data_IF_114855815667
#
_entry.id   IF_114855815667
#
_cell.length_a   1.000
_cell.length_b   1.000
_cell.length_c   1.000
_cell.angle_alpha   90.00
_cell.angle_beta   90.00
_cell.angle_gamma   90.00
#
_symmetry.space_group_name_H-M   'P 1'
#
loop_
_entity.id
_entity.type
_entity.pdbx_description
1 polymer ?
#
# COMPACT_ATOMS: atom_id res chain seq x y z
N UNK A 1 -18.39 -1.87 17.35
CA UNK A 1 -18.33 -0.59 16.88
C UNK A 1 -17.33 -1.02 15.58
N UNK A 2 -17.38 -0.24 14.49
CA UNK A 2 -16.58 -0.67 13.05
C UNK A 2 -15.86 0.13 13.80
N UNK A 3 -14.71 -0.35 13.33
CA UNK A 3 -13.15 0.01 13.64
C UNK A 3 -12.61 1.07 12.35
N UNK A 4 -13.00 1.05 11.20
CA UNK A 4 -13.18 2.03 10.65
C UNK A 4 -13.99 3.02 10.54
N UNK A 5 -13.46 4.41 10.96
CA UNK A 5 -14.77 5.33 10.84
C UNK A 5 -13.14 7.01 10.43
N UNK A 6 -14.51 7.67 9.99
CA UNK A 6 -13.57 9.02 9.58
C UNK A 6 -14.65 10.61 10.34
N UNK A 7 -13.91 10.87 11.10
CA UNK A 7 -14.44 12.50 12.01
C UNK A 7 -13.62 13.51 11.54
N UNK A 8 -14.78 14.69 11.07
CA UNK A 8 -14.19 15.45 10.98
C UNK A 8 -14.18 16.09 12.34
N UNK A 9 -12.95 16.85 12.21
CA UNK A 9 -12.87 17.78 14.00
C UNK A 9 -12.57 19.34 14.06
N UNK A 10 -12.51 19.48 12.45
CA UNK A 10 -12.00 21.02 12.27
C UNK A 10 -12.62 21.37 10.71
N UNK A 11 -13.49 22.46 10.28
CA UNK A 11 -13.31 22.96 8.80
C UNK A 11 -12.93 24.53 9.27
N UNK A 12 -11.99 24.81 7.96
CA UNK A 12 -11.87 26.50 7.29
C UNK A 12 -11.96 26.51 6.14
N UNK A 13 -12.95 27.08 5.61
CA UNK A 13 -13.52 26.84 4.31
C UNK A 13 -13.48 25.92 3.49
N UNK A 14 -12.55 25.39 3.24
CA UNK A 14 -12.33 24.02 2.07
C UNK A 14 -11.50 23.17 2.66
N UNK A 15 -10.97 23.45 3.67
CA UNK A 15 -9.97 22.59 4.37
C UNK A 15 -10.60 22.02 5.52
N UNK A 16 -9.74 21.02 5.95
CA UNK A 16 -10.80 20.19 7.42
C UNK A 16 -9.12 19.60 7.62
N UNK A 17 -9.12 19.29 9.42
CA UNK A 17 -8.61 18.26 10.02
C UNK A 17 -9.97 17.34 10.61
N UNK A 18 -9.22 16.21 10.15
CA UNK A 18 -9.96 14.94 10.66
C UNK A 18 -9.20 13.72 11.56
N UNK A 19 -9.80 12.74 11.91
CA UNK A 19 -9.35 11.75 12.18
C UNK A 19 -9.39 10.48 11.66
N UNK A 20 -9.03 9.38 11.22
CA UNK A 20 -9.14 8.49 10.74
C UNK A 20 -8.99 7.14 11.77
N UNK A 21 -9.86 6.82 11.97
CA UNK A 21 -9.92 5.25 13.18
C UNK A 21 -9.53 3.97 12.51
N UNK A 22 -8.48 3.12 12.62
CA UNK A 22 -8.34 2.09 12.52
C UNK A 22 -8.36 0.70 13.31
N UNK A 23 -8.10 -0.76 13.04
CA UNK A 23 -7.48 -1.55 13.92
C UNK A 23 -6.36 -1.37 14.23
N UNK A 24 -5.41 -0.69 13.83
CA UNK A 24 -4.34 -0.95 14.43
C UNK A 24 -3.78 0.83 14.84
N UNK A 25 -4.69 1.72 15.14
CA UNK A 25 -4.86 2.93 15.79
C UNK A 25 -5.91 4.07 14.71
N UNK A 26 -5.38 5.34 15.42
CA UNK A 26 -5.96 6.61 14.89
C UNK A 26 -4.66 7.23 14.30
N UNK A 27 -5.48 7.99 13.30
CA UNK A 27 -4.44 8.48 12.38
C UNK A 27 -4.98 9.95 11.90
N UNK A 28 -4.29 11.30 12.56
CA UNK A 28 -5.15 12.66 12.44
C UNK A 28 -4.43 12.86 10.49
N UNK A 29 -5.29 13.95 10.38
CA UNK A 29 -5.58 14.05 8.66
C UNK A 29 -5.43 15.73 8.53
N UNK A 30 -5.05 16.64 7.76
CA UNK A 30 -3.61 15.97 6.98
C UNK A 30 -2.64 15.33 7.08
N UNK A 31 -1.82 14.27 6.90
CA UNK A 31 -0.58 14.07 7.00
C UNK A 31 -0.05 13.22 5.87
N UNK A 32 1.72 13.05 6.01
CA UNK A 32 2.35 12.47 4.93
C UNK A 32 2.64 11.08 5.41
N UNK A 33 2.19 10.25 4.25
CA UNK A 33 2.37 8.66 4.34
C UNK A 33 4.30 7.87 4.15
N UNK A 34 4.77 8.05 4.84
CA UNK A 34 6.59 7.87 4.44
C UNK A 34 5.88 6.30 3.37
N UNK A 35 6.79 5.80 2.50
CA UNK A 35 6.74 5.11 1.63
C UNK A 35 7.80 3.98 2.07
N UNK A 36 7.56 2.56 3.00
CA UNK A 36 8.06 1.63 2.77
C UNK A 36 8.08 0.93 1.75
N UNK A 37 8.22 0.52 0.44
CA UNK A 37 8.38 -0.28 -0.29
C UNK A 37 7.78 -1.23 -0.47
N UNK A 38 8.93 -2.26 0.16
CA UNK A 38 9.49 -3.55 0.56
C UNK A 38 8.87 -3.82 1.55
N UNK A 39 8.01 -2.70 2.75
CA UNK A 39 7.89 -3.14 4.32
C UNK A 39 8.96 -2.74 4.80
N UNK A 40 9.33 -1.81 4.15
CA UNK A 40 10.45 -0.79 4.95
C UNK A 40 11.06 0.49 4.52
N UNK A 41 10.86 1.65 5.22
CA UNK A 41 11.39 2.47 4.80
C UNK A 41 13.02 2.54 4.76
N UNK A 42 13.29 3.09 3.38
CA UNK A 42 15.04 3.09 3.12
C UNK A 42 15.55 3.87 4.27
N UNK A 43 16.60 3.22 4.93
CA UNK A 43 17.31 4.11 6.15
C UNK A 43 16.65 4.42 7.27
N UNK A 44 15.44 3.86 7.72
CA UNK A 44 15.14 4.24 8.80
C UNK A 44 14.41 2.64 9.57
N UNK A 45 14.71 2.90 10.80
CA UNK A 45 13.81 1.75 11.31
C UNK A 45 12.42 2.18 12.28
N UNK A 46 11.72 1.39 12.86
CA UNK A 46 10.17 1.57 12.88
C UNK A 46 10.61 2.27 13.86
N UNK A 47 11.30 2.15 14.88
CA UNK A 47 10.96 3.14 16.31
C UNK A 47 12.03 4.44 15.49
N UNK A 48 12.80 4.80 14.85
CA UNK A 48 12.87 6.10 14.44
C UNK A 48 12.32 6.58 13.20
N UNK A 49 10.98 6.01 12.99
CA UNK A 49 9.23 6.55 12.38
C UNK A 49 8.37 7.00 13.64
N UNK A 50 8.67 5.70 14.63
CA UNK A 50 7.85 6.17 15.39
C UNK A 50 8.46 7.70 16.55
N UNK A 51 9.46 7.84 16.59
CA UNK A 51 10.26 8.82 16.68
C UNK A 51 10.21 10.43 16.21
N UNK A 52 9.99 10.06 14.74
CA UNK A 52 9.83 11.14 14.18
C UNK A 52 7.80 11.39 14.17
N UNK A 53 7.41 10.76 14.74
CA UNK A 53 5.62 11.07 14.65
C UNK A 53 4.89 10.47 12.98
N UNK A 54 5.53 9.70 12.79
CA UNK A 54 4.59 8.96 11.75
C UNK A 54 3.75 8.10 12.48
N UNK A 55 2.23 8.27 11.88
CA UNK A 55 1.29 7.39 12.02
C UNK A 55 0.76 6.51 11.45
N UNK A 56 1.22 6.22 10.34
CA UNK A 56 0.69 5.80 9.15
C UNK A 56 1.66 5.45 8.12
N UNK A 57 2.28 4.08 7.19
CA UNK A 57 3.17 3.83 6.11
C UNK A 57 2.30 3.27 4.96
N UNK A 58 3.05 3.73 3.79
CA UNK A 58 2.64 3.10 2.56
C UNK A 58 3.53 2.14 2.24
N UNK A 59 3.00 1.14 1.22
CA UNK A 59 4.00 -0.36 0.86
C UNK A 59 3.21 -0.35 -0.63
N UNK A 60 4.15 -0.52 -1.54
CA UNK A 60 3.94 -0.72 -2.60
C UNK A 60 3.77 -2.85 -2.91
N UNK A 61 2.32 -2.48 -3.35
CA UNK A 61 1.69 -4.26 -3.61
C UNK A 61 2.29 -4.95 -4.73
N UNK A 62 3.01 -4.26 -5.73
CA UNK A 62 3.62 -4.84 -6.87
C UNK A 62 5.01 -4.72 -6.60
N UNK A 63 5.99 -4.64 -5.73
CA UNK A 63 7.10 -5.21 -5.18
C UNK A 63 6.83 -6.10 -4.12
N UNK A 64 6.34 -6.30 -3.12
CA UNK A 64 5.85 -7.18 -2.22
C UNK A 64 4.74 -8.42 -2.76
N UNK A 65 4.40 -7.87 -3.88
CA UNK A 65 3.96 -9.32 -4.97
C UNK A 65 5.18 -10.14 -5.75
N UNK A 66 6.62 -9.35 -5.74
CA UNK A 66 7.21 -10.28 -7.08
C UNK A 66 8.15 -10.23 -5.56
N UNK A 67 8.50 -10.01 -4.35
CA UNK A 67 9.33 -10.62 -3.45
C UNK A 67 9.07 -9.63 -1.88
N UNK A 68 8.73 -10.23 -0.86
CA UNK A 68 9.12 -11.91 -0.84
C UNK A 68 7.84 -12.58 -1.53
N UNK A 69 6.49 -11.82 -1.78
CA UNK A 69 5.53 -12.59 -1.62
C UNK A 69 4.87 -12.64 -1.34
N UNK A 70 3.06 -12.25 -1.07
CA UNK A 70 1.84 -12.21 -0.32
C UNK A 70 2.07 -13.34 0.60
N UNK A 71 2.01 -14.19 -0.20
CA UNK A 71 2.43 -15.51 1.27
C UNK A 71 2.93 -15.41 2.55
N UNK A 72 4.20 -15.10 1.47
CA UNK A 72 5.06 -15.06 2.97
C UNK A 72 5.06 -14.12 3.67
N UNK A 73 4.32 -12.79 3.47
CA UNK A 73 4.18 -11.39 4.41
C UNK A 73 3.07 -12.33 5.44
N UNK A 74 2.00 -13.05 4.86
CA UNK A 74 0.87 -13.56 5.40
C UNK A 74 1.28 -14.35 6.67
N UNK A 75 1.88 -15.03 5.75
CA UNK A 75 2.63 -16.13 7.21
C UNK A 75 3.48 -15.66 8.78
N UNK A 76 3.96 -14.43 8.17
CA UNK A 76 5.32 -13.37 9.22
C UNK A 76 3.95 -12.68 10.01
N UNK A 77 2.68 -12.57 9.50
CA UNK A 77 1.77 -11.43 10.29
C UNK A 77 1.41 -10.44 9.82
N UNK A 78 1.39 -10.69 8.24
CA UNK A 78 0.90 -9.53 7.90
C UNK A 78 2.52 -8.38 7.56
N UNK A 79 1.79 -7.21 6.95
CA UNK A 79 2.66 -5.98 6.70
C UNK A 79 3.21 -5.73 8.40
N UNK A 80 2.34 -6.14 9.49
CA UNK A 80 2.74 -5.46 10.61
C UNK A 80 3.94 -6.30 10.74
N UNK A 81 4.11 -7.50 11.15
CA UNK A 81 4.52 -8.46 11.31
C UNK A 81 5.58 -8.68 10.67
N UNK A 82 5.85 -8.51 9.46
CA UNK A 82 6.92 -8.76 8.36
C UNK A 82 7.98 -7.54 8.63
N UNK A 83 7.03 -6.12 9.03
CA UNK A 83 8.52 -5.05 9.13
C UNK A 83 8.64 -4.55 10.73
N UNK A 84 7.40 -4.89 11.44
CA UNK A 84 7.41 -4.60 12.96
C UNK A 84 7.20 -3.44 13.18
N UNK A 85 6.11 -2.98 12.66
CA UNK A 85 5.83 -1.64 12.55
C UNK A 85 3.74 -1.85 13.07
N UNK A 86 4.03 -1.01 14.27
CA UNK A 86 2.42 -1.55 14.78
C UNK A 86 1.30 -0.50 14.30
N UNK A 87 2.03 0.43 13.71
CA UNK A 87 0.65 1.26 13.18
C UNK A 87 -0.01 1.18 12.15
N UNK A 88 -0.96 1.63 11.45
CA UNK A 88 -1.89 1.42 9.98
C UNK A 88 -0.58 1.69 9.35
N UNK A 89 -1.19 0.28 8.22
CA UNK A 89 -0.41 0.47 6.49
C UNK A 89 -1.58 0.53 5.96
N UNK A 90 -0.80 1.43 4.07
CA UNK A 90 -1.55 1.57 3.36
C UNK A 90 -0.76 1.18 2.00
N UNK A 91 -1.65 0.13 1.41
CA UNK A 91 -1.08 -0.48 0.30
C UNK A 91 -1.43 0.28 -0.84
N UNK A 92 -0.85 0.57 -1.96
CA UNK A 92 -1.03 1.39 -3.01
C UNK A 92 -1.98 -0.15 -4.17
N UNK A 93 -2.35 -0.36 -5.07
CA UNK A 93 -2.75 -1.20 -5.70
C UNK A 93 -2.23 -1.52 -6.70
N UNK A 94 -0.95 -1.47 -7.22
CA UNK A 94 0.31 -1.74 -7.63
C UNK A 94 0.42 -1.22 -9.81
N UNK A 95 -0.66 -0.93 -9.89
CA UNK A 95 -0.89 -0.12 -11.24
C UNK A 95 -0.31 0.95 -11.64
N UNK A 96 0.32 1.92 -10.61
CA UNK A 96 1.52 2.63 -11.25
C UNK A 96 2.76 2.06 -11.39
N UNK A 97 3.18 1.20 -10.61
CA UNK A 97 4.57 0.19 -11.20
C UNK A 97 4.60 -0.33 -11.98
N UNK A 98 3.86 -0.76 -12.23
CA UNK A 98 3.48 -2.32 -13.61
C UNK A 98 3.72 -1.00 -14.93
N UNK A 99 3.03 0.07 -15.11
CA UNK A 99 2.78 1.27 -16.22
C UNK A 99 4.34 1.61 -16.24
N UNK A 100 5.09 2.37 -15.00
CA UNK A 100 6.40 2.57 -14.83
C UNK A 100 7.84 1.67 -15.01
N UNK A 101 7.42 0.39 -14.88
CA UNK A 101 8.84 -0.41 -14.72
C UNK A 101 7.96 -1.67 -15.48
N UNK A 102 7.01 -1.61 -15.91
CA UNK A 102 7.16 -2.95 -16.86
C UNK A 102 7.57 -2.79 -18.23
N UNK A 103 8.88 -3.76 -18.55
CA UNK A 103 9.12 -3.47 -19.90
C UNK A 103 8.13 -4.24 -21.15
N UNK A 104 7.28 -5.15 -20.88
CA UNK A 104 6.29 -5.85 -21.73
C UNK A 104 5.22 -5.71 -20.96
N UNK A 105 4.23 -5.72 -21.25
CA UNK A 105 2.45 -5.40 -21.00
C UNK A 105 1.85 -5.13 -21.72
N UNK A 106 0.57 -6.15 -21.29
CA UNK A 106 -0.79 -5.79 -22.40
C UNK A 106 -1.64 -5.43 -21.24
N UNK A 107 -2.45 -4.50 -21.64
CA UNK A 107 -3.53 -4.17 -21.05
C UNK A 107 -4.88 -4.83 -21.95
N UNK A 108 -5.93 -5.05 -20.88
CA UNK A 108 -7.02 -5.29 -21.57
C UNK A 108 -8.54 -5.17 -20.13
N UNK A 109 -9.54 -5.39 -20.67
CA UNK A 109 -10.54 -4.85 -19.69
C UNK A 109 -10.22 -5.94 -18.30
N UNK A 110 -9.87 -7.44 -18.77
CA UNK A 110 -9.45 -8.29 -17.57
C UNK A 110 -8.04 -7.77 -16.43
N UNK A 111 -7.48 -6.85 -16.84
CA UNK A 111 -6.30 -6.60 -16.18
C UNK A 111 -4.99 -5.97 -17.09
N UNK A 112 -4.07 -6.17 -16.51
CA UNK A 112 -2.32 -6.37 -16.95
C UNK A 112 -1.46 -7.47 -17.21
N UNK A 113 -1.07 -7.83 -18.15
CA UNK A 113 0.08 -9.25 -18.13
C UNK A 113 1.25 -8.32 -18.36
N UNK A 114 2.40 -8.20 -17.87
CA UNK A 114 3.77 -7.75 -17.31
C UNK A 114 4.82 -8.84 -17.25
N UNK A 115 5.87 -8.37 -17.92
CA UNK A 115 6.84 -9.26 -17.52
C UNK A 115 7.73 -8.55 -16.15
N UNK A 116 8.12 -9.35 -15.04
CA UNK A 116 8.69 -9.06 -13.86
C UNK A 116 10.51 -8.45 -14.19
N UNK A 117 10.51 -7.69 -13.85
CA UNK A 117 11.84 -6.72 -13.48
C UNK A 117 13.30 -7.51 -12.85
N UNK A 118 12.68 -8.55 -12.13
CA UNK A 118 13.80 -9.27 -10.98
C UNK A 118 14.05 -10.50 -11.57
N UNK A 119 13.42 -11.02 -12.36
CA UNK A 119 13.28 -12.67 -13.38
C UNK A 119 12.87 -12.88 -14.44
N UNK A 120 12.30 -11.87 -14.92
CA UNK A 120 11.40 -12.39 -16.45
C UNK A 120 10.38 -12.67 -16.67
N UNK A 121 9.85 -13.34 -15.52
CA UNK A 121 8.52 -14.27 -16.12
C UNK A 121 7.27 -12.78 -16.09
N UNK A 122 6.56 -14.00 -16.75
CA UNK A 122 5.46 -13.28 -17.01
C UNK A 122 3.90 -13.28 -15.74
N UNK A 123 3.53 -12.46 -15.50
CA UNK A 123 2.13 -12.29 -14.58
C UNK A 123 1.51 -11.46 -15.13
N UNK A 124 0.17 -11.76 -14.32
CA UNK A 124 -1.03 -11.21 -15.40
C UNK A 124 -1.36 -10.58 -13.07
N UNK A 125 -1.70 -9.40 -13.57
CA UNK A 125 -2.49 -8.81 -12.38
C UNK A 125 -3.44 -8.42 -13.21
N UNK A 126 -4.69 -8.27 -11.86
CA UNK A 126 -6.37 -7.95 -12.40
C UNK A 126 -6.46 -7.78 -11.20
N UNK A 127 -7.97 -6.43 -10.92
CA UNK A 127 -8.47 -6.15 -10.23
C UNK A 127 -8.40 -6.89 -8.71
N UNK A 128 -9.12 -7.88 -9.30
CA UNK A 128 -9.13 -8.89 -7.90
C UNK A 128 -7.95 -9.57 -7.19
N UNK A 129 -7.25 -10.09 -7.88
CA UNK A 129 -5.44 -10.42 -7.97
C UNK A 129 -4.96 -8.91 -6.90
N UNK A 130 -5.31 -7.61 -7.16
CA UNK A 130 -4.71 -6.76 -6.61
C UNK A 130 -5.13 -7.05 -5.33
N UNK A 131 -6.73 -6.93 -4.78
CA UNK A 131 -7.14 -6.68 -4.08
C UNK A 131 -7.01 -7.84 -3.17
N UNK A 132 -6.93 -9.28 -3.26
CA UNK A 132 -6.21 -10.68 -2.37
C UNK A 132 -5.07 -10.68 -2.45
N UNK A 133 -3.75 -9.68 -2.84
CA UNK A 133 -2.45 -9.80 -2.65
C UNK A 133 -2.46 -8.50 -1.31
N UNK A 134 -3.09 -7.62 -1.47
CA UNK A 134 -2.83 -6.38 -0.69
C UNK A 134 -3.99 -6.93 0.90
N UNK A 135 -4.96 -7.96 0.63
CA UNK A 135 -5.78 -8.78 1.50
C UNK A 135 -4.90 -9.44 2.25
N UNK A 136 -3.95 -10.10 1.63
CA UNK A 136 -2.73 -11.06 2.15
C UNK A 136 -1.87 -10.39 2.59
N UNK A 137 -0.99 -9.69 1.89
CA UNK A 137 -0.17 -8.34 2.45
C UNK A 137 -0.82 -7.54 4.14
N UNK A 138 -2.27 -7.70 4.72
CA UNK A 138 -2.81 -7.26 5.80
C UNK A 138 -2.82 -5.93 6.17
N UNK A 139 -2.63 -5.29 4.98
CA UNK A 139 -2.96 -3.70 4.98
C UNK A 139 -4.01 -3.06 5.43
N UNK A 140 -4.12 -2.48 6.37
CA UNK A 140 -5.62 -1.27 7.12
C UNK A 140 -6.25 -0.60 5.64
N UNK A 141 -5.96 0.01 4.98
CA UNK A 141 -5.98 0.80 4.35
C UNK A 141 -5.31 -0.27 2.32
N UNK A 142 -6.82 -0.15 1.88
CA UNK A 142 -6.23 -0.53 0.08
C UNK A 142 -6.89 0.01 -1.12
N UNK A 143 -5.78 0.07 -1.91
CA UNK A 143 -6.38 1.06 -3.34
C UNK A 143 -6.95 -0.05 -3.96
N UNK A 144 -7.97 0.56 -4.62
CA UNK A 144 -8.90 0.01 -6.32
C UNK A 144 -7.63 -0.39 -7.28
N UNK A 145 -7.41 -1.29 -8.22
CA UNK A 145 -6.57 -1.30 -9.04
C UNK A 145 -6.82 -0.19 -10.15
N UNK A 146 -6.15 0.60 -10.45
CA UNK A 146 -6.39 1.68 -11.55
C UNK A 146 -5.06 1.57 -12.47
N UNK A 147 -5.31 2.45 -13.37
CA UNK A 147 -4.72 2.44 -14.36
C UNK A 147 -4.14 3.91 -14.51
N UNK A 148 -3.00 4.63 -15.37
CA UNK A 148 -2.19 5.55 -14.76
C UNK A 148 -1.95 6.42 -16.18
N UNK A 149 -2.94 6.72 -17.09
CA UNK A 149 -2.87 7.34 -18.46
C UNK A 149 -1.92 7.91 -18.33
N UNK A 150 -1.67 8.17 -19.73
CA UNK A 150 -0.25 9.24 -20.43
C UNK A 150 -1.12 11.09 -20.06
N UNK A 151 -0.37 11.77 -19.49
CA UNK A 151 -0.45 12.55 -19.65
C UNK A 151 -0.52 13.58 -20.91
N UNK A 152 -1.46 14.41 -21.45
CA UNK A 152 -1.91 14.36 -23.04
C UNK A 152 -1.04 16.06 -23.25
#
# INVERSE_FOLDING_TARGET
MDPFRFQVEARAGRARVGRLFTPHGAVETPLFMPVGTAGSVKGLMPKDLEAIGSQVLLANTYHLLLRPGPERVRALGGLHGFAGWKGPWLTDSGGFQVMSLGHMRRIDEEGVVFQSHLDGRLIKLTPERSIAVQEALGADLIMAFDECPPYP
#
